data_IF_941211938287
#
_entry.id   IF_941211938287
#
_cell.length_a   1.000
_cell.length_b   1.000
_cell.length_c   1.000
_cell.angle_alpha   90.00
_cell.angle_beta   90.00
_cell.angle_gamma   90.00
#
_symmetry.space_group_name_H-M   'P 1'
#
loop_
_entity.id
_entity.type
_entity.pdbx_description
1 polymer ?
#
# COMPACT_ATOMS: atom_id res chain seq x y z
N UNK A 1 -14.78 -0.35 77.72
CA UNK A 1 -14.92 -1.24 77.23
C UNK A 1 -15.79 -0.75 76.21
N UNK A 2 -16.00 -0.73 74.86
CA UNK A 2 -16.35 -0.24 73.72
C UNK A 2 -16.34 -1.22 72.77
N UNK A 3 -17.45 -1.89 72.08
CA UNK A 3 -17.34 -2.91 70.78
C UNK A 3 -18.06 -2.10 69.57
N UNK A 4 -17.24 -1.40 69.19
CA UNK A 4 -17.80 -1.37 68.07
C UNK A 4 -17.61 -1.95 66.40
N UNK A 5 -19.13 -2.50 66.24
CA UNK A 5 -19.79 -3.13 65.25
C UNK A 5 -19.00 -3.70 63.78
N UNK A 6 -18.47 -4.72 63.68
CA UNK A 6 -18.19 -4.56 62.01
C UNK A 6 -19.25 -4.87 61.46
N UNK A 7 -19.66 -3.81 60.58
CA UNK A 7 -20.74 -3.97 59.29
C UNK A 7 -19.84 -4.95 58.24
N UNK A 8 -20.79 -6.39 58.35
CA UNK A 8 -20.05 -7.40 57.27
C UNK A 8 -20.98 -6.65 55.65
N UNK A 9 -19.96 -6.17 55.23
CA UNK A 9 -20.96 -5.95 53.59
C UNK A 9 -20.59 -7.23 52.51
N UNK A 10 -21.52 -8.44 53.53
CA UNK A 10 -21.70 -9.79 52.41
C UNK A 10 -22.65 -9.03 51.07
N UNK A 11 -21.64 -8.30 50.28
CA UNK A 11 -22.54 -8.52 48.94
C UNK A 11 -22.77 -9.96 48.33
N UNK A 12 -23.97 -10.61 47.82
CA UNK A 12 -24.66 -11.82 47.50
C UNK A 12 -23.64 -11.31 45.69
N UNK A 13 -21.97 -11.85 46.00
CA UNK A 13 -21.87 -12.28 44.38
C UNK A 13 -22.28 -13.54 43.84
N UNK A 14 -23.40 -13.13 43.12
CA UNK A 14 -24.20 -14.19 42.77
C UNK A 14 -23.35 -14.61 41.19
N UNK A 15 -23.07 -16.11 41.24
CA UNK A 15 -21.88 -16.50 40.65
C UNK A 15 -22.44 -16.80 39.00
N UNK A 16 -22.00 -16.65 38.31
CA UNK A 16 -22.17 -17.09 36.86
C UNK A 16 -22.75 -18.21 36.73
N UNK A 17 -23.69 -19.12 36.34
CA UNK A 17 -23.64 -20.13 35.75
C UNK A 17 -23.13 -20.83 35.05
N UNK A 18 -22.26 -22.55 35.36
CA UNK A 18 -21.73 -22.83 34.19
C UNK A 18 -22.65 -23.09 32.57
N UNK A 19 -24.15 -23.24 32.63
CA UNK A 19 -24.79 -22.74 31.28
C UNK A 19 -24.39 -21.95 30.85
N UNK A 20 -24.67 -20.51 31.41
CA UNK A 20 -24.99 -19.49 30.61
C UNK A 20 -23.32 -19.53 29.90
N UNK A 21 -22.27 -19.45 30.22
CA UNK A 21 -20.93 -19.69 30.30
C UNK A 21 -21.09 -20.56 28.52
N UNK A 22 -21.78 -21.67 28.95
CA UNK A 22 -21.64 -22.68 27.54
C UNK A 22 -22.26 -22.13 26.35
N UNK A 23 -23.54 -21.65 26.85
CA UNK A 23 -24.69 -20.86 25.63
C UNK A 23 -23.74 -19.72 24.99
N UNK A 24 -23.06 -19.14 25.77
CA UNK A 24 -22.50 -17.81 25.07
C UNK A 24 -20.96 -18.29 24.46
N UNK A 25 -20.32 -19.88 24.82
CA UNK A 25 -19.62 -19.94 24.08
C UNK A 25 -19.59 -20.82 22.58
N UNK A 26 -21.18 -21.41 22.93
CA UNK A 26 -21.44 -22.07 21.34
C UNK A 26 -22.09 -21.02 20.49
N UNK A 27 -22.48 -19.85 20.75
CA UNK A 27 -22.92 -18.81 20.14
C UNK A 27 -21.55 -18.04 19.52
N UNK A 28 -20.88 -17.80 20.35
CA UNK A 28 -19.05 -17.40 19.85
C UNK A 28 -18.54 -18.44 19.12
N UNK A 29 -18.69 -19.76 19.01
CA UNK A 29 -18.10 -20.69 18.21
C UNK A 29 -18.82 -20.74 16.72
N UNK A 30 -20.35 -20.37 16.61
CA UNK A 30 -21.11 -20.63 15.61
C UNK A 30 -20.58 -19.11 14.63
N UNK A 31 -20.60 -18.22 15.40
CA UNK A 31 -20.22 -16.62 14.43
C UNK A 31 -18.67 -17.02 14.00
N UNK A 32 -17.62 -17.41 15.25
CA UNK A 32 -16.45 -17.34 14.65
C UNK A 32 -16.34 -18.27 13.24
N UNK A 33 -16.82 -19.24 13.45
CA UNK A 33 -16.70 -20.39 11.98
C UNK A 33 -17.36 -19.74 10.64
N UNK A 34 -18.02 -18.69 10.92
CA UNK A 34 -18.77 -17.83 9.21
C UNK A 34 -17.50 -17.09 8.89
N UNK A 35 -17.07 -16.07 10.62
CA UNK A 35 -16.83 -14.88 10.27
C UNK A 35 -15.30 -15.24 9.26
N UNK A 36 -14.46 -15.97 10.03
CA UNK A 36 -12.88 -16.26 10.04
C UNK A 36 -12.96 -16.20 8.66
N UNK A 37 -13.51 -17.51 7.38
CA UNK A 37 -12.82 -17.93 6.31
C UNK A 37 -13.68 -16.24 5.32
N UNK A 38 -14.41 -15.97 5.39
CA UNK A 38 -14.78 -14.31 5.37
C UNK A 38 -14.02 -13.18 5.33
N UNK A 39 -13.09 -13.08 6.41
CA UNK A 39 -12.08 -12.58 6.77
C UNK A 39 -11.04 -12.16 6.62
N UNK A 40 -10.38 -13.68 6.10
CA UNK A 40 -9.41 -13.88 5.01
C UNK A 40 -9.81 -13.37 3.67
N UNK A 41 -10.67 -13.55 3.14
CA UNK A 41 -11.00 -13.26 1.68
C UNK A 41 -11.38 -12.07 1.56
N UNK A 42 -11.70 -11.25 2.39
CA UNK A 42 -11.66 -9.64 2.23
C UNK A 42 -10.24 -9.26 2.67
N UNK A 43 -9.27 -9.68 3.30
CA UNK A 43 -7.91 -9.41 3.12
C UNK A 43 -7.11 -8.98 1.99
N UNK A 44 -7.15 -10.51 1.20
CA UNK A 44 -6.59 -10.40 0.05
C UNK A 44 -6.78 -9.85 -0.83
N UNK A 45 -8.55 -9.93 -0.83
CA UNK A 45 -9.02 -8.37 -1.91
C UNK A 45 -8.61 -7.25 -1.54
N UNK A 46 -8.28 -6.50 -0.47
CA UNK A 46 -7.99 -5.30 -0.19
C UNK A 46 -6.26 -5.22 -0.19
N UNK A 47 -5.54 -6.04 -0.04
CA UNK A 47 -4.39 -6.17 -0.70
C UNK A 47 -4.15 -6.18 -2.34
N UNK A 48 -4.98 -6.88 -3.35
CA UNK A 48 -4.86 -6.73 -4.36
C UNK A 48 -5.63 -5.25 -4.85
N UNK A 49 -6.48 -4.46 -4.27
CA UNK A 49 -7.02 -3.20 -4.49
C UNK A 49 -6.13 -2.11 -4.18
N UNK A 50 -4.86 -2.80 -3.11
CA UNK A 50 -4.15 -1.12 -2.83
C UNK A 50 -2.75 -1.31 -4.50
N UNK A 51 -2.71 -2.85 -4.52
CA UNK A 51 -1.84 -2.50 -5.77
C UNK A 51 -2.33 -1.95 -7.21
N UNK A 52 -3.95 -2.02 -7.50
CA UNK A 52 -4.51 -1.87 -8.40
C UNK A 52 -4.41 -0.14 -8.02
N UNK A 53 -4.65 0.40 -7.09
CA UNK A 53 -4.58 1.74 -6.46
C UNK A 53 -2.94 2.79 -7.11
N UNK A 54 -1.94 2.10 -6.48
CA UNK A 54 -0.92 2.49 -7.07
C UNK A 54 -0.21 1.93 -8.10
N UNK A 55 -0.64 1.06 -9.09
CA UNK A 55 -0.41 1.44 -10.09
C UNK A 55 -1.24 2.47 -11.05
N UNK A 56 -2.71 3.01 -10.53
CA UNK A 56 -3.18 4.14 -11.21
C UNK A 56 -2.62 5.50 -10.59
N UNK A 57 -1.66 5.92 -9.51
CA UNK A 57 -1.35 6.49 -9.03
C UNK A 57 0.04 6.76 -9.81
N UNK A 58 0.82 5.25 -10.36
CA UNK A 58 2.02 5.19 -11.72
C UNK A 58 1.47 5.80 -12.79
N UNK A 59 0.47 5.29 -13.14
CA UNK A 59 -0.49 5.89 -14.29
C UNK A 59 -0.62 7.23 -14.11
N UNK A 60 -1.19 8.41 -13.54
CA UNK A 60 -1.35 9.28 -13.26
C UNK A 60 -0.14 10.27 -13.45
N UNK A 61 1.35 9.70 -12.64
CA UNK A 61 2.59 10.27 -12.54
C UNK A 61 2.61 10.20 -14.22
N UNK A 62 2.99 9.11 -14.56
CA UNK A 62 3.41 9.16 -16.03
C UNK A 62 2.44 10.29 -17.07
N UNK A 63 1.85 10.23 -16.83
CA UNK A 63 0.76 11.24 -17.46
C UNK A 63 1.16 12.69 -17.26
N UNK A 64 1.47 12.96 -15.88
CA UNK A 64 2.11 14.56 -16.05
C UNK A 64 3.20 14.49 -15.89
N UNK A 65 4.62 13.54 -16.10
CA UNK A 65 5.95 13.82 -16.55
C UNK A 65 5.82 13.74 -17.93
N UNK A 66 5.01 12.98 -18.88
CA UNK A 66 4.77 12.85 -20.49
C UNK A 66 4.59 14.56 -20.87
N UNK A 67 3.24 15.26 -19.75
CA UNK A 67 2.58 16.30 -20.58
C UNK A 67 3.63 17.20 -19.72
N UNK A 68 4.28 17.13 -19.04
CA UNK A 68 5.08 18.21 -18.53
C UNK A 68 6.56 18.71 -19.32
N UNK A 69 7.45 17.30 -20.27
CA UNK A 69 8.11 17.57 -21.03
C UNK A 69 7.09 17.93 -22.39
N UNK A 70 6.05 17.85 -22.69
CA UNK A 70 5.14 17.92 -24.13
C UNK A 70 5.36 19.55 -23.99
N UNK A 71 5.11 20.29 -22.74
CA UNK A 71 4.89 21.27 -22.50
C UNK A 71 5.87 22.37 -22.45
N UNK A 72 6.52 21.67 -22.68
CA UNK A 72 8.42 22.34 -21.98
C UNK A 72 8.93 23.12 -22.81
N UNK A 73 8.47 24.42 -23.26
CA UNK A 73 8.75 25.32 -24.48
C UNK A 73 9.94 26.60 -23.43
N UNK A 74 11.46 26.27 -23.55
CA UNK A 74 13.07 26.58 -23.40
C UNK A 74 13.67 25.20 -23.04
N UNK A 75 14.41 25.71 -21.91
CA UNK A 75 16.02 25.70 -21.95
C UNK A 75 15.96 23.92 -20.69
N UNK A 76 14.72 23.09 -21.53
CA UNK A 76 14.61 21.90 -20.86
C UNK A 76 14.67 21.00 -21.54
N UNK A 77 15.71 19.84 -22.30
CA UNK A 77 14.94 19.13 -23.81
C UNK A 77 13.42 18.81 -23.29
N UNK A 78 12.83 18.98 -24.57
CA UNK A 78 11.61 18.58 -24.33
C UNK A 78 11.11 17.16 -24.72
N UNK A 79 10.44 17.07 -24.86
CA UNK A 79 10.08 15.73 -25.37
C UNK A 79 10.10 15.20 -26.64
N UNK A 80 11.48 14.04 -26.75
CA UNK A 80 12.04 13.85 -27.77
C UNK A 80 11.34 12.13 -28.13
N UNK A 81 11.50 11.11 -27.36
CA UNK A 81 11.10 9.87 -27.02
C UNK A 81 10.90 9.53 -25.57
N UNK A 82 10.60 8.12 -25.22
CA UNK A 82 10.04 7.63 -24.16
C UNK A 82 11.36 7.67 -22.86
N UNK A 83 12.85 7.66 -23.39
CA UNK A 83 13.91 8.09 -22.66
C UNK A 83 13.67 9.19 -21.25
N UNK A 84 13.28 10.34 -22.31
CA UNK A 84 13.32 11.26 -21.84
C UNK A 84 12.10 11.36 -20.73
N UNK A 85 11.15 11.20 -20.42
CA UNK A 85 10.14 10.73 -20.06
C UNK A 85 10.42 10.30 -18.73
N UNK A 86 11.17 8.84 -18.59
CA UNK A 86 12.00 8.00 -17.66
C UNK A 86 12.88 8.71 -16.68
N UNK A 87 13.72 9.24 -17.74
CA UNK A 87 15.03 9.78 -17.47
C UNK A 87 14.60 11.08 -16.02
N UNK A 88 13.18 11.81 -16.12
CA UNK A 88 12.96 12.83 -15.69
C UNK A 88 12.29 12.32 -14.18
N UNK A 89 11.75 11.06 -14.29
CA UNK A 89 11.04 10.23 -13.56
C UNK A 89 11.56 9.79 -12.48
N UNK A 90 13.24 9.31 -13.14
CA UNK A 90 14.44 8.69 -12.23
C UNK A 90 15.05 9.56 -11.38
N UNK A 91 14.55 10.71 -11.98
CA UNK A 91 15.41 12.08 -11.22
C UNK A 91 15.08 12.26 -10.36
N UNK A 92 16.04 12.16 -8.98
CA UNK A 92 15.52 12.62 -7.79
C UNK A 92 15.86 14.46 -7.60
N UNK A 93 14.54 14.86 -7.17
CA UNK A 93 14.34 16.31 -7.40
C UNK A 93 15.13 16.50 -6.52
N UNK A 94 15.73 18.15 -6.06
CA UNK A 94 16.08 18.62 -5.16
C UNK A 94 15.59 19.46 -4.40
N UNK A 95 14.33 19.89 -5.24
CA UNK A 95 13.74 20.79 -4.31
C UNK A 95 12.25 20.33 -4.48
N UNK A 96 11.39 21.01 -3.23
CA UNK A 96 10.08 20.76 -3.07
C UNK A 96 8.88 21.24 -4.54
N UNK A 97 7.92 20.92 -4.52
CA UNK A 97 6.85 21.73 -5.24
C UNK A 97 7.23 23.40 -5.29
N UNK A 98 7.32 23.92 -3.63
CA UNK A 98 7.20 25.29 -3.49
C UNK A 98 8.81 25.79 -4.07
N UNK A 99 9.79 24.85 -3.99
CA UNK A 99 10.79 25.71 -4.37
C UNK A 99 12.24 25.40 -3.26
N UNK A 100 11.82 24.88 -2.03
CA UNK A 100 12.63 24.35 -0.82
C UNK A 100 13.18 23.38 -1.36
N UNK A 101 14.36 23.63 -0.62
CA UNK A 101 15.43 21.93 -0.69
C UNK A 101 14.87 21.03 -0.22
N UNK A 102 14.12 19.80 -0.73
CA UNK A 102 13.81 18.69 0.06
C UNK A 102 14.64 18.30 0.83
N UNK A 103 15.57 18.22 1.36
CA UNK A 103 16.87 17.17 1.73
C UNK A 103 16.96 15.84 1.24
N UNK A 104 16.45 14.83 2.29
CA UNK A 104 16.40 13.50 2.17
C UNK A 104 14.99 12.85 2.00
N UNK A 105 13.83 14.06 1.90
CA UNK A 105 12.53 13.95 1.43
C UNK A 105 12.17 13.91 0.31
N UNK A 106 13.24 14.04 -0.77
CA UNK A 106 13.27 14.17 -2.19
C UNK A 106 12.82 12.76 -2.78
N UNK A 107 11.47 12.21 -3.29
CA UNK A 107 11.32 11.04 -3.79
C UNK A 107 10.99 11.10 -5.43
N UNK A 108 11.79 9.99 -5.78
CA UNK A 108 11.68 9.60 -7.47
C UNK A 108 10.22 9.68 -8.14
N UNK A 109 10.19 10.19 -9.29
CA UNK A 109 8.44 9.92 -9.34
C UNK A 109 7.98 8.80 -9.67
N UNK A 110 8.57 7.30 -9.58
CA UNK A 110 8.22 6.25 -9.20
C UNK A 110 8.00 6.05 -8.30
N UNK A 111 8.46 6.48 -7.06
CA UNK A 111 8.26 6.34 -5.40
C UNK A 111 7.14 6.35 -5.05
N UNK A 112 6.07 5.56 -4.75
CA UNK A 112 5.14 5.56 -4.17
C UNK A 112 4.89 6.02 -2.65
N UNK A 113 6.44 5.65 -2.20
CA UNK A 113 6.20 6.07 -0.69
C UNK A 113 6.17 7.71 -1.01
N UNK A 114 5.52 8.53 0.34
CA UNK A 114 5.60 9.73 0.56
C UNK A 114 6.72 9.72 1.92
N UNK A 115 7.78 10.65 1.84
CA UNK A 115 9.04 11.02 2.70
C UNK A 115 8.84 10.56 3.96
N UNK A 116 9.70 9.71 4.71
CA UNK A 116 9.43 8.99 5.58
C UNK A 116 8.84 7.97 5.60
N UNK A 117 9.28 6.69 5.65
CA UNK A 117 8.77 5.64 5.89
C UNK A 117 8.46 4.21 4.54
N UNK A 118 9.85 3.91 5.06
CA UNK A 118 9.56 2.49 4.00
C UNK A 118 8.66 1.22 4.46
N UNK A 119 7.49 1.40 3.89
CA UNK A 119 6.88 0.76 5.04
C UNK A 119 5.51 0.21 4.33
N UNK A 120 4.58 0.86 2.88
CA UNK A 120 3.66 0.59 2.78
C UNK A 120 3.86 -0.20 0.87
N UNK A 121 4.62 0.76 0.22
CA UNK A 121 4.75 -0.17 -1.25
C UNK A 121 6.54 0.20 -1.03
N UNK A 122 7.25 -0.79 -1.67
CA UNK A 122 8.56 -1.08 -1.89
C UNK A 122 8.63 -1.79 -3.02
N UNK A 123 9.70 -1.12 -3.64
CA UNK A 123 10.20 -1.55 -5.00
C UNK A 123 11.81 -2.60 -4.60
N UNK A 124 11.36 -3.58 -5.30
CA UNK A 124 12.59 -4.84 -5.11
C UNK A 124 13.97 -4.13 -5.93
N UNK A 125 14.64 -2.87 -5.46
CA UNK A 125 15.36 -2.22 -6.36
C UNK A 125 14.96 -1.31 -6.72
N UNK A 126 15.70 -0.29 -7.41
CA UNK A 126 15.13 0.65 -8.34
C UNK A 126 14.10 0.11 -9.65
N UNK A 127 12.81 0.52 -10.14
CA UNK A 127 12.42 0.12 -11.28
C UNK A 127 13.24 0.42 -12.58
N UNK A 128 12.95 -0.04 -13.47
CA UNK A 128 13.48 0.43 -14.76
C UNK A 128 12.36 0.86 -16.05
N UNK A 129 13.30 1.26 -17.02
CA UNK A 129 11.73 2.00 -17.99
C UNK A 129 10.83 0.89 -18.50
N UNK A 130 11.55 -0.52 -18.63
CA UNK A 130 10.66 -1.85 -18.79
C UNK A 130 10.04 -1.86 -17.35
N UNK A 131 9.69 -1.75 -16.15
CA UNK A 131 9.22 -1.88 -15.13
C UNK A 131 9.93 -2.63 -14.01
N UNK A 132 9.34 -3.08 -13.06
CA UNK A 132 9.98 -3.26 -11.82
C UNK A 132 9.16 -4.60 -10.72
N UNK A 133 9.73 -5.01 -9.75
CA UNK A 133 8.55 -5.53 -9.28
C UNK A 133 8.26 -4.13 -7.60
N UNK A 134 6.98 -4.88 -7.77
CA UNK A 134 6.19 -3.71 -6.87
C UNK A 134 5.73 -4.53 -5.23
N UNK A 135 5.95 -4.33 -4.00
CA UNK A 135 5.84 -4.89 -2.97
C UNK A 135 5.17 -4.10 -2.11
N UNK A 136 3.61 -4.38 -1.72
CA UNK A 136 2.44 -3.89 -0.73
C UNK A 136 3.21 -4.80 0.90
N UNK A 137 3.57 -4.16 1.57
CA UNK A 137 3.94 -4.70 2.87
C UNK A 137 4.67 -5.64 3.37
N UNK A 138 6.12 -5.17 2.41
CA UNK A 138 6.94 -6.28 2.12
C UNK A 138 7.01 -8.16 2.10
N UNK A 139 5.40 -7.95 1.83
CA UNK A 139 4.63 -9.56 1.82
C UNK A 139 3.98 -9.87 0.17
N UNK A 140 3.83 -9.12 0.13
CA UNK A 140 2.79 -8.66 -1.55
C UNK A 140 3.23 -8.11 -2.22
N UNK A 141 3.27 -8.95 -3.73
CA UNK A 141 4.16 -8.48 -4.82
C UNK A 141 3.67 -8.54 -6.01
N UNK A 142 3.87 -7.80 -7.15
CA UNK A 142 3.53 -7.80 -8.40
C UNK A 142 4.68 -7.27 -9.26
N UNK A 143 5.12 -8.27 -10.36
CA UNK A 143 6.28 -7.50 -11.53
C UNK A 143 5.00 -6.93 -11.95
N UNK A 144 5.39 -5.50 -12.34
CA UNK A 144 4.76 -4.42 -13.04
C UNK A 144 5.58 -4.21 -14.66
N UNK A 145 5.03 -4.07 -14.98
CA UNK A 145 5.16 -3.81 -17.15
C UNK A 145 4.60 -2.63 -17.41
N UNK A 146 6.00 -1.39 -17.56
CA UNK A 146 5.52 -0.75 -17.87
C UNK A 146 5.86 -0.41 -19.56
N UNK A 147 4.76 -0.11 -20.35
CA UNK A 147 4.72 0.23 -21.57
C UNK A 147 5.34 1.67 -22.06
N UNK A 148 6.27 1.95 -22.91
CA UNK A 148 6.44 3.25 -23.10
C UNK A 148 5.71 4.13 -23.89
N UNK A 149 6.03 5.85 -23.36
CA UNK A 149 5.22 6.57 -24.20
C UNK A 149 5.76 6.42 -25.35
N UNK A 150 4.25 6.98 -26.06
CA UNK A 150 4.61 7.69 -27.78
C UNK A 150 4.04 8.83 -27.80
N UNK A 151 3.99 9.40 -29.44
CA UNK A 151 4.30 10.73 -29.22
C UNK A 151 3.01 11.73 -29.18
N UNK A 152 1.57 10.57 -28.62
CA UNK A 152 0.38 10.94 -28.67
C UNK A 152 -0.40 10.19 -27.24
N UNK A 153 0.30 9.23 -26.40
CA UNK A 153 -0.29 9.05 -25.52
C UNK A 153 1.13 8.60 -24.20
N UNK A 154 1.12 8.92 -23.38
CA UNK A 154 1.98 8.33 -22.11
C UNK A 154 2.17 7.31 -21.89
N UNK A 155 3.26 6.63 -21.04
CA UNK A 155 3.58 5.18 -20.56
C UNK A 155 2.53 4.84 -19.55
N UNK A 156 2.38 3.57 -19.84
CA UNK A 156 1.75 2.82 -19.10
C UNK A 156 1.88 2.03 -17.92
N UNK A 157 2.39 1.87 -16.72
CA UNK A 157 2.33 0.86 -15.67
C UNK A 157 0.57 0.00 -16.03
N UNK A 158 1.57 -1.72 -16.01
CA UNK A 158 0.60 -2.34 -15.98
C UNK A 158 0.96 -3.49 -15.36
N UNK A 159 -0.10 -4.37 -14.12
CA UNK A 159 0.53 -6.12 -13.41
C UNK A 159 0.06 -6.91 -14.65
N UNK A 160 0.24 -8.20 -14.81
CA UNK A 160 -0.14 -9.32 -15.89
C UNK A 160 -1.06 -9.77 -15.09
N UNK A 161 -2.16 -9.39 -15.88
CA UNK A 161 -3.73 -10.60 -16.25
C UNK A 161 -4.10 -11.55 -15.45
N UNK A 162 -2.67 -12.75 -15.63
CA UNK A 162 -3.03 -13.74 -14.34
C UNK A 162 -1.47 -13.26 -13.53
N UNK A 163 -2.06 -13.93 -12.54
CA UNK A 163 -0.93 -13.49 -10.96
C UNK A 163 -0.05 -14.50 -11.72
N UNK A 164 1.15 -14.64 -11.69
CA UNK A 164 1.60 -16.06 -11.54
C UNK A 164 1.52 -16.82 -11.03
N UNK A 165 1.05 -18.47 -11.09
CA UNK A 165 0.71 -19.24 -10.66
C UNK A 165 1.30 -19.27 -9.84
N UNK A 166 1.34 -19.37 -8.27
CA UNK A 166 2.32 -18.82 -7.09
C UNK A 166 1.87 -17.92 -6.26
N UNK A 167 1.86 -18.40 -5.06
CA UNK A 167 1.29 -17.95 -3.77
C UNK A 167 2.07 -16.68 -3.97
N UNK A 168 1.22 -15.48 -3.17
CA UNK A 168 1.50 -14.42 -2.08
C UNK A 168 2.63 -14.79 -1.26
N UNK A 169 4.00 -14.65 -2.09
CA UNK A 169 4.81 -15.24 -1.46
C UNK A 169 5.39 -14.16 -0.37
N UNK A 170 4.37 -14.22 1.07
CA UNK A 170 4.96 -13.84 1.85
C UNK A 170 6.64 -14.19 2.64
N UNK A 171 7.47 -13.56 2.50
CA UNK A 171 8.47 -13.86 3.42
C UNK A 171 8.92 -14.72 4.04
N UNK A 172 9.52 -16.08 4.03
CA UNK A 172 9.48 -17.13 4.94
C UNK A 172 10.13 -16.46 6.78
#
# INVERSE_FOLDING_TARGET
>A
MNTTSYKNILKSEQGFTLVEVIAVLIILGILAAVAVPKYIGLEDQAKERAIDAAISELNGRESMYWAKLKISTGTSTGWTNDSDVWTEMDTLPTTNSDGSSCGTSCVRGWDLNTVTGSGTYEWDGSPTAAGGKLSFQKSYYYQLTRSPSTMERPGSWSRPTVAPYGKLTTKP
#
